data_IF_808728728969
#
_entry.id   IF_808728728969
#
_cell.length_a   1.000
_cell.length_b   1.000
_cell.length_c   1.000
_cell.angle_alpha   90.00
_cell.angle_beta   90.00
_cell.angle_gamma   90.00
#
_symmetry.space_group_name_H-M   'P 1'
#
loop_
_entity.id
_entity.type
_entity.pdbx_description
1 polymer ?
#
# COMPACT_ATOMS: atom_id res chain seq x y z
N UNK A 1 -22.81 41.67 -48.91
CA UNK A 1 -23.48 41.98 -47.85
C UNK A 1 -23.57 41.51 -46.75
N UNK A 2 -23.33 42.77 -45.64
CA UNK A 2 -23.51 42.15 -44.43
C UNK A 2 -23.66 40.93 -43.31
N UNK A 3 -22.53 40.62 -42.52
CA UNK A 3 -22.62 40.09 -41.40
C UNK A 3 -23.38 40.39 -40.34
N UNK A 4 -23.95 40.50 -39.37
CA UNK A 4 -24.04 41.03 -38.32
C UNK A 4 -23.07 40.03 -37.09
N UNK A 5 -22.90 40.08 -36.77
CA UNK A 5 -21.99 40.24 -34.85
C UNK A 5 -22.55 39.91 -34.09
N UNK A 6 -22.87 38.72 -33.56
CA UNK A 6 -23.01 38.76 -31.63
C UNK A 6 -22.42 38.12 -30.69
N UNK A 7 -22.06 39.78 -29.88
CA UNK A 7 -21.23 39.77 -28.42
C UNK A 7 -21.92 38.95 -27.53
N UNK A 8 -21.02 38.17 -26.96
CA UNK A 8 -21.90 37.22 -25.76
C UNK A 8 -21.62 37.47 -24.83
N UNK A 9 -22.14 38.01 -23.62
CA UNK A 9 -22.06 38.41 -22.61
C UNK A 9 -21.65 37.58 -21.37
N UNK A 10 -20.54 38.52 -21.05
CA UNK A 10 -19.43 37.92 -19.56
C UNK A 10 -20.98 37.56 -18.25
N UNK A 11 -20.23 36.30 -17.68
CA UNK A 11 -20.93 35.95 -16.61
C UNK A 11 -19.68 35.71 -15.33
N UNK A 12 -19.31 36.46 -14.52
CA UNK A 12 -18.65 36.58 -13.86
C UNK A 12 -19.32 35.26 -12.63
N UNK A 13 -18.52 34.28 -12.83
CA UNK A 13 -18.52 33.62 -11.50
C UNK A 13 -17.06 33.38 -11.13
N UNK A 14 -17.14 34.23 -9.85
CA UNK A 14 -16.27 34.23 -8.51
C UNK A 14 -15.51 32.61 -8.15
N UNK A 15 -14.68 32.12 -8.46
CA UNK A 15 -14.28 30.77 -8.40
C UNK A 15 -13.16 31.20 -7.09
N UNK A 16 -13.16 30.67 -5.78
CA UNK A 16 -11.86 30.62 -4.77
C UNK A 16 -10.77 29.81 -5.33
N UNK A 17 -9.64 29.69 -5.25
CA UNK A 17 -8.59 29.04 -5.99
C UNK A 17 -8.21 27.69 -5.39
N UNK A 18 -9.52 26.49 -5.41
CA UNK A 18 -8.76 25.23 -5.35
C UNK A 18 -8.23 24.58 -6.92
N UNK A 19 -7.51 23.86 -6.04
CA UNK A 19 -6.22 23.32 -6.97
C UNK A 19 -6.50 23.39 -8.32
N UNK A 20 -5.88 23.87 -9.32
CA UNK A 20 -6.36 23.21 -10.90
C UNK A 20 -5.57 22.21 -11.40
N UNK A 21 -6.50 21.04 -11.74
CA UNK A 21 -6.17 20.06 -12.47
C UNK A 21 -6.15 20.04 -13.90
N UNK A 22 -4.65 20.16 -14.04
CA UNK A 22 -4.96 20.44 -15.41
C UNK A 22 -5.33 19.96 -16.25
N UNK A 23 -6.39 19.09 -17.03
CA UNK A 23 -6.68 18.21 -18.07
C UNK A 23 -6.20 18.42 -19.09
N UNK A 24 -4.90 18.16 -19.21
CA UNK A 24 -4.41 18.43 -20.47
C UNK A 24 -4.46 17.21 -21.20
N UNK A 25 -5.53 16.91 -22.11
CA UNK A 25 -5.57 16.19 -23.36
C UNK A 25 -4.23 15.59 -23.61
N UNK A 26 -3.59 14.91 -23.38
CA UNK A 26 -2.52 14.40 -24.03
C UNK A 26 -2.82 13.45 -25.12
N UNK A 27 -2.46 14.53 -26.65
CA UNK A 27 -2.36 13.88 -27.73
C UNK A 27 -1.45 12.72 -27.82
N UNK A 28 -1.78 11.98 -28.61
CA UNK A 28 -0.28 10.53 -28.72
C UNK A 28 0.27 11.35 -29.25
N UNK A 29 1.55 12.12 -29.10
CA UNK A 29 2.75 12.21 -30.00
C UNK A 29 3.79 10.63 -29.80
N UNK A 30 4.21 10.56 -30.68
CA UNK A 30 5.08 9.55 -30.78
C UNK A 30 5.90 10.09 -29.80
N UNK A 31 6.70 9.35 -28.33
CA UNK A 31 7.01 9.63 -27.95
C UNK A 31 8.01 8.64 -27.94
N UNK A 32 9.41 9.57 -28.35
CA UNK A 32 10.64 8.18 -28.34
C UNK A 32 10.65 7.34 -27.31
N UNK A 33 10.86 6.04 -27.74
CA UNK A 33 10.54 5.08 -26.65
C UNK A 33 11.70 4.94 -25.26
N UNK A 34 12.86 5.38 -26.06
CA UNK A 34 14.18 5.62 -25.33
C UNK A 34 14.30 5.98 -24.64
N UNK A 35 13.38 7.19 -23.66
CA UNK A 35 13.62 8.23 -22.71
C UNK A 35 13.20 7.42 -21.53
N UNK A 36 15.04 7.83 -20.25
CA UNK A 36 13.84 7.36 -19.43
C UNK A 36 13.36 7.62 -18.66
N UNK A 37 12.30 8.60 -18.85
CA UNK A 37 11.20 9.07 -18.72
C UNK A 37 10.32 8.65 -18.83
N UNK A 38 9.50 8.25 -19.96
CA UNK A 38 8.97 7.11 -20.72
C UNK A 38 9.07 6.10 -20.51
N UNK A 39 9.92 5.51 -20.10
CA UNK A 39 10.22 3.93 -19.90
C UNK A 39 9.52 4.02 -17.98
N UNK A 40 9.62 4.91 -17.72
CA UNK A 40 9.21 5.50 -15.99
C UNK A 40 7.63 5.33 -15.89
N UNK A 41 7.24 5.91 -16.85
CA UNK A 41 5.94 6.52 -17.25
C UNK A 41 5.48 5.26 -17.42
N UNK A 42 6.30 4.46 -18.48
CA UNK A 42 5.05 3.57 -18.96
C UNK A 42 4.38 2.60 -17.77
N UNK A 43 6.31 2.36 -16.69
CA UNK A 43 6.08 1.23 -15.59
C UNK A 43 4.80 2.16 -14.27
N UNK A 44 4.79 3.18 -14.36
CA UNK A 44 3.97 3.25 -13.56
C UNK A 44 2.65 3.03 -14.02
N UNK A 45 2.34 3.81 -15.71
CA UNK A 45 0.82 3.19 -15.78
C UNK A 45 0.16 1.87 -16.09
N UNK A 46 1.26 1.11 -16.24
CA UNK A 46 1.18 -0.27 -16.18
C UNK A 46 0.98 -1.00 -14.82
N UNK A 47 0.77 -0.39 -13.72
CA UNK A 47 1.05 -0.50 -12.26
C UNK A 47 -0.57 -0.45 -11.85
N UNK A 48 -1.33 -0.96 -11.09
CA UNK A 48 -2.63 -0.80 -10.40
C UNK A 48 -2.36 1.33 -9.71
N UNK A 49 -3.23 1.20 -9.52
CA UNK A 49 -3.70 2.34 -8.91
C UNK A 49 -3.53 2.46 -7.57
N UNK A 50 -2.79 3.34 -6.77
CA UNK A 50 -2.42 3.13 -5.59
C UNK A 50 -0.94 2.65 -5.05
N UNK A 51 -0.26 2.07 -6.25
CA UNK A 51 0.90 1.28 -6.38
C UNK A 51 2.36 2.53 -5.49
N UNK A 52 2.42 2.22 -4.76
CA UNK A 52 3.96 2.89 -4.72
C UNK A 52 5.59 2.43 -4.84
N UNK A 53 6.09 3.40 -5.55
CA UNK A 53 7.74 3.45 -5.33
C UNK A 53 8.59 3.59 -4.90
N UNK A 54 9.40 3.25 -4.82
CA UNK A 54 11.36 4.22 -4.60
C UNK A 54 11.58 4.41 -5.72
N UNK A 55 12.78 5.45 -5.49
CA UNK A 55 13.74 5.14 -6.74
C UNK A 55 14.41 4.56 -6.99
N UNK A 56 14.96 3.35 -6.28
CA UNK A 56 15.68 2.06 -6.56
C UNK A 56 14.29 1.20 -7.34
N UNK A 57 13.00 1.07 -7.57
CA UNK A 57 12.48 0.28 -7.95
C UNK A 57 12.51 0.60 -10.10
N UNK A 58 13.27 1.60 -10.31
CA UNK A 58 13.98 2.52 -11.29
C UNK A 58 14.75 1.99 -12.03
N UNK A 59 16.09 1.28 -11.10
CA UNK A 59 17.00 1.75 -10.78
C UNK A 59 17.87 0.74 -12.51
N UNK A 60 17.04 0.31 -13.48
CA UNK A 60 17.18 -0.70 -14.24
C UNK A 60 16.59 0.37 -15.85
N UNK A 61 16.06 1.35 -15.75
CA UNK A 61 15.85 2.76 -16.58
C UNK A 61 16.26 3.98 -16.91
N UNK A 62 17.85 3.93 -15.74
CA UNK A 62 18.78 4.72 -16.04
C UNK A 62 19.95 5.36 -14.79
N UNK A 63 20.00 6.71 -15.27
CA UNK A 63 21.24 6.82 -14.18
C UNK A 63 20.53 7.43 -12.82
N UNK A 64 21.06 7.76 -11.80
CA UNK A 64 20.32 8.23 -10.88
C UNK A 64 19.98 9.71 -10.90
N UNK A 65 20.56 10.03 -11.48
CA UNK A 65 20.06 11.69 -11.90
C UNK A 65 18.54 12.06 -13.11
N UNK A 66 19.05 10.81 -13.59
CA UNK A 66 17.81 11.23 -15.06
C UNK A 66 16.52 10.21 -14.80
N UNK A 67 16.94 9.15 -13.61
CA UNK A 67 15.25 8.81 -12.88
C UNK A 67 15.10 9.96 -11.72
N UNK A 68 15.53 10.86 -10.86
CA UNK A 68 15.38 12.14 -9.91
C UNK A 68 14.78 12.80 -11.04
N UNK A 69 14.75 13.30 -11.99
CA UNK A 69 14.31 14.88 -12.96
C UNK A 69 12.96 14.46 -13.35
N UNK A 70 13.17 12.32 -14.00
CA UNK A 70 11.58 12.03 -14.24
C UNK A 70 10.71 12.11 -13.27
N UNK A 71 10.93 11.80 -12.28
CA UNK A 71 10.28 11.44 -11.15
C UNK A 71 9.40 12.53 -10.76
N UNK A 72 10.15 13.91 -10.33
CA UNK A 72 10.07 14.76 -10.17
C UNK A 72 9.33 15.79 -11.49
N UNK A 73 9.54 15.74 -12.91
CA UNK A 73 8.77 16.22 -13.47
C UNK A 73 6.98 15.54 -13.48
N UNK A 74 7.23 13.93 -13.43
CA UNK A 74 5.61 13.65 -12.90
C UNK A 74 4.76 13.62 -12.18
N UNK A 75 6.05 13.75 -10.89
CA UNK A 75 4.99 14.75 -9.76
C UNK A 75 4.60 15.93 -9.85
N UNK A 76 5.33 17.07 -10.54
CA UNK A 76 4.62 18.78 -11.13
C UNK A 76 3.47 18.26 -12.21
N UNK A 77 3.67 17.36 -12.99
CA UNK A 77 2.39 17.04 -14.07
C UNK A 77 1.25 16.52 -13.07
N UNK A 78 1.70 15.82 -11.75
CA UNK A 78 0.38 15.48 -11.38
C UNK A 78 0.36 13.95 -11.29
N UNK A 79 1.19 13.32 -12.25
CA UNK A 79 0.82 11.92 -12.71
C UNK A 79 0.93 11.26 -11.26
N UNK A 80 1.90 11.22 -10.24
CA UNK A 80 2.28 10.95 -9.60
C UNK A 80 2.04 11.90 -8.14
N UNK A 81 2.16 10.87 -7.05
CA UNK A 81 2.20 12.01 -5.70
C UNK A 81 3.53 11.97 -4.74
N UNK A 82 3.51 12.71 -4.15
CA UNK A 82 5.05 11.92 -3.28
C UNK A 82 4.95 12.49 -1.77
N UNK A 83 3.80 11.03 -1.03
CA UNK A 83 3.36 11.38 0.41
C UNK A 83 4.74 11.13 1.03
N UNK A 84 6.06 10.80 0.89
CA UNK A 84 7.02 10.57 1.57
C UNK A 84 8.14 11.36 0.80
N UNK A 85 9.41 11.66 1.37
CA UNK A 85 10.79 12.11 0.50
C UNK A 85 11.26 10.79 0.02
N UNK A 86 11.19 10.25 -1.22
CA UNK A 86 11.87 9.62 -1.95
C UNK A 86 10.74 8.28 -2.18
N UNK A 87 9.55 9.17 -2.11
CA UNK A 87 8.44 7.69 -2.14
C UNK A 87 7.43 8.28 -3.24
N UNK A 88 7.46 7.75 -4.07
CA UNK A 88 5.74 8.36 -5.18
C UNK A 88 4.92 7.09 -5.16
N UNK A 89 3.82 7.87 -4.99
CA UNK A 89 2.44 6.82 -5.65
C UNK A 89 1.79 7.20 -6.66
N UNK A 90 1.05 6.18 -7.11
CA UNK A 90 0.39 6.36 -8.43
C UNK A 90 -1.46 6.64 -7.68
N UNK A 91 -1.54 8.31 -8.34
CA UNK A 91 -2.75 8.37 -7.03
C UNK A 91 -4.11 7.25 -7.42
N UNK A 92 -4.96 7.54 -6.26
CA UNK A 92 -6.21 6.93 -6.60
C UNK A 92 -7.10 7.93 -6.67
N UNK A 93 -7.69 8.58 -7.48
CA UNK A 93 -8.75 9.36 -7.45
C UNK A 93 -10.49 8.86 -6.66
N UNK A 94 -11.35 9.14 -5.89
CA UNK A 94 -12.51 9.16 -5.81
C UNK A 94 -13.18 8.99 -6.79
N UNK A 95 -14.00 8.48 -7.50
CA UNK A 95 -15.07 8.45 -8.15
C UNK A 95 -16.23 9.13 -7.93
N UNK A 96 -16.05 9.10 -6.85
CA UNK A 96 -17.54 9.99 -6.03
C UNK A 96 -17.48 11.54 -5.96
N UNK A 97 -16.31 11.72 -5.27
CA UNK A 97 -15.69 13.47 -4.92
C UNK A 97 -15.31 13.99 -6.14
N UNK A 98 -14.28 13.29 -7.29
CA UNK A 98 -13.66 13.30 -7.86
C UNK A 98 -11.79 14.26 -6.92
N UNK A 99 -11.68 13.84 -6.09
CA UNK A 99 -10.32 13.86 -5.30
C UNK A 99 -9.57 13.57 -5.43
N UNK A 100 -8.07 13.22 -4.69
CA UNK A 100 -6.97 12.46 -4.94
C UNK A 100 -7.50 11.54 -3.41
N UNK A 101 -7.17 10.62 -3.28
CA UNK A 101 -7.54 9.86 -1.81
C UNK A 101 -5.84 9.80 -1.53
N UNK A 102 -6.15 9.66 -0.06
CA UNK A 102 -4.43 9.28 0.93
C UNK A 102 -3.69 7.98 0.06
N UNK A 103 -2.67 8.31 0.27
CA UNK A 103 -1.52 7.41 -0.47
C UNK A 103 -1.98 5.73 0.60
N UNK A 104 -1.97 4.20 0.16
CA UNK A 104 -2.30 3.33 0.46
C UNK A 104 -1.28 3.20 1.45
N UNK A 105 -1.02 3.44 2.82
CA UNK A 105 0.01 3.26 3.53
C UNK A 105 0.40 1.83 3.21
N UNK A 106 -0.35 0.48 3.24
CA UNK A 106 0.31 -0.30 3.16
C UNK A 106 1.53 -0.24 1.51
N UNK A 107 1.13 0.20 0.82
CA UNK A 107 1.62 -0.09 -0.23
C UNK A 107 2.91 0.60 0.11
N UNK A 108 2.43 1.96 1.03
CA UNK A 108 3.63 2.93 1.16
C UNK A 108 4.66 2.00 1.63
N UNK A 109 4.06 1.61 2.98
CA UNK A 109 5.27 0.87 4.08
C UNK A 109 5.76 -0.52 2.71
N UNK A 110 5.49 -1.13 2.05
CA UNK A 110 5.91 -2.11 1.26
C UNK A 110 6.95 -1.71 0.56
N UNK A 111 6.63 -0.49 -0.17
CA UNK A 111 7.67 0.40 -0.88
C UNK A 111 8.75 0.48 -0.28
N UNK A 112 8.49 1.26 0.91
CA UNK A 112 9.79 1.43 2.04
C UNK A 112 10.72 0.19 2.51
N UNK A 113 9.62 -1.13 2.80
CA UNK A 113 10.68 -2.19 3.34
C UNK A 113 11.53 -3.01 1.78
N UNK A 114 10.76 -2.84 0.44
CA UNK A 114 11.45 -3.57 -0.64
C UNK A 114 12.82 -2.41 -0.59
N UNK A 115 12.80 -1.27 -0.69
CA UNK A 115 13.70 0.06 -1.13
C UNK A 115 15.25 -0.60 0.13
N UNK A 116 14.52 -1.01 0.90
CA UNK A 116 15.90 -1.70 1.71
C UNK A 116 15.77 -2.79 2.26
N UNK A 117 15.29 -3.76 1.80
CA UNK A 117 15.21 -5.50 1.54
C UNK A 117 14.71 -6.16 2.54
N UNK A 118 13.85 -5.32 3.60
CA UNK A 118 13.30 -5.75 4.44
C UNK A 118 12.05 -6.73 4.00
N UNK A 119 11.96 -7.89 4.98
CA UNK A 119 10.53 -8.47 5.09
C UNK A 119 9.64 -7.76 6.20
N UNK A 120 8.43 -7.34 5.77
CA UNK A 120 7.26 -6.98 6.69
C UNK A 120 6.67 -7.69 7.09
N UNK A 121 5.63 -7.75 7.76
CA UNK A 121 4.35 -8.30 8.17
C UNK A 121 3.86 -7.46 8.95
N UNK A 122 2.30 -6.98 8.96
CA UNK A 122 1.35 -6.11 9.50
C UNK A 122 1.31 -6.32 11.02
N UNK A 123 1.30 -5.99 11.86
CA UNK A 123 0.82 -6.47 13.14
C UNK A 123 -0.46 -5.24 13.84
N UNK A 124 -0.97 -5.85 15.09
CA UNK A 124 -1.75 -4.81 15.99
C UNK A 124 -3.10 -4.55 15.22
N UNK A 125 -3.71 -3.53 15.26
CA UNK A 125 -4.66 -3.63 14.42
C UNK A 125 -4.87 -3.44 13.18
N UNK A 126 -4.20 -2.97 12.51
CA UNK A 126 -4.30 -3.01 10.90
C UNK A 126 -4.41 -4.80 10.70
N UNK A 127 -3.44 -5.39 11.13
CA UNK A 127 -3.83 -6.93 10.88
C UNK A 127 -5.03 -7.60 11.39
N UNK A 128 -5.21 -7.01 12.33
CA UNK A 128 -6.90 -7.56 12.44
C UNK A 128 -7.74 -6.35 11.98
N UNK A 129 -7.82 -5.79 11.57
CA UNK A 129 -8.79 -5.03 10.56
C UNK A 129 -9.23 -5.60 9.08
N UNK A 130 -7.47 -5.83 8.72
CA UNK A 130 -6.90 -7.03 7.15
C UNK A 130 -8.14 -8.04 7.18
N UNK A 131 -7.93 -8.79 8.41
CA UNK A 131 -8.40 -10.13 8.85
C UNK A 131 -9.85 -10.07 9.36
N UNK A 132 -10.66 -9.00 8.96
CA UNK A 132 -11.84 -8.45 9.33
C UNK A 132 -12.49 -9.11 10.91
N UNK A 133 -11.14 -9.32 11.87
CA UNK A 133 -11.53 -9.32 13.09
C UNK A 133 -12.10 -8.24 13.92
N UNK A 134 -11.76 -6.99 13.50
CA UNK A 134 -12.06 -5.76 13.92
C UNK A 134 -12.80 -4.97 13.03
N UNK A 135 -13.78 -4.18 13.39
CA UNK A 135 -14.20 -3.18 12.68
C UNK A 135 -13.24 -1.61 12.69
N UNK A 136 -12.68 -1.62 13.96
CA UNK A 136 -11.87 0.03 14.15
C UNK A 136 -10.65 0.27 12.94
N UNK A 137 -10.91 1.33 12.73
CA UNK A 137 -10.09 1.88 11.49
C UNK A 137 -8.36 2.19 12.68
N UNK A 138 -7.58 1.79 12.14
CA UNK A 138 -6.44 1.91 12.52
C UNK A 138 -5.65 3.10 12.66
N UNK A 139 -5.19 4.06 13.67
CA UNK A 139 -4.74 5.16 13.87
C UNK A 139 -2.76 5.33 13.59
N UNK A 140 -2.77 3.95 13.64
CA UNK A 140 -1.09 4.08 13.40
C UNK A 140 -0.92 2.36 12.73
N UNK A 141 -0.09 2.87 11.37
CA UNK A 141 0.22 1.43 11.00
C UNK A 141 1.62 0.94 11.21
N UNK A 142 1.71 0.08 11.76
CA UNK A 142 2.55 -1.00 12.81
C UNK A 142 2.82 -2.35 12.04
N UNK A 143 3.83 -2.52 11.63
CA UNK A 143 4.50 -3.47 10.74
C UNK A 143 5.89 -4.17 12.03
N UNK A 144 5.89 -5.55 12.11
CA UNK A 144 6.93 -6.23 12.31
C UNK A 144 7.62 -6.44 10.97
N UNK A 145 9.01 -6.03 10.84
CA UNK A 145 10.19 -6.11 10.18
C UNK A 145 11.33 -6.61 10.88
N UNK A 146 12.50 -7.33 9.59
CA UNK A 146 13.27 -8.06 9.54
C UNK A 146 14.46 -6.89 9.80
N UNK A 147 14.31 -5.84 9.46
CA UNK A 147 15.25 -4.04 9.18
C UNK A 147 14.73 -4.02 11.02
N UNK A 148 15.94 -2.23 11.14
CA UNK A 148 15.66 -1.99 12.36
C UNK A 148 14.53 -1.20 12.72
N UNK A 149 14.34 -0.94 13.79
CA UNK A 149 13.05 0.40 14.47
C UNK A 149 12.90 1.22 13.16
N UNK A 150 12.47 1.62 12.32
CA UNK A 150 12.08 3.12 12.04
C UNK A 150 10.79 3.39 12.07
N UNK A 151 10.60 4.85 12.14
CA UNK A 151 9.43 5.52 12.33
C UNK A 151 9.14 6.35 10.93
N UNK A 152 7.99 6.51 10.41
CA UNK A 152 7.88 7.87 9.04
C UNK A 152 6.33 8.24 9.33
N UNK A 153 6.90 9.55 9.27
CA UNK A 153 4.92 10.16 8.65
C UNK A 153 4.68 10.63 7.35
N UNK A 154 3.85 10.25 7.17
CA UNK A 154 3.41 10.75 5.55
C UNK A 154 1.56 11.26 6.19
N UNK A 155 1.67 12.73 5.64
CA UNK A 155 0.18 13.29 6.10
C UNK A 155 -0.77 12.83 7.57
N UNK A 156 0.21 13.15 8.13
CA UNK A 156 -0.13 12.89 9.63
C UNK A 156 -0.45 11.68 10.21
N UNK A 157 0.03 10.71 9.26
CA UNK A 157 -0.26 9.24 9.79
C UNK A 157 0.94 9.08 9.94
N UNK A 158 1.36 7.94 10.92
CA UNK A 158 2.50 6.97 11.30
C UNK A 158 3.04 5.80 11.26
N UNK A 159 3.77 5.66 10.54
CA UNK A 159 3.95 4.25 9.59
C UNK A 159 5.37 3.75 10.72
N UNK A 160 5.09 2.57 11.42
CA UNK A 160 6.04 1.72 12.46
C UNK A 160 6.50 0.74 12.11
N UNK A 161 7.78 0.37 11.80
CA UNK A 161 8.68 -0.97 11.73
C UNK A 161 9.21 -1.31 13.05
N UNK A 162 8.60 -2.07 13.86
CA UNK A 162 9.61 -3.03 14.72
C UNK A 162 10.10 -3.79 14.44
N UNK A 163 11.48 -3.21 14.84
CA UNK A 163 12.43 -5.13 14.77
C UNK A 163 11.90 -6.23 15.57
N UNK A 164 11.92 -7.52 14.69
CA UNK A 164 11.65 -9.12 15.37
C UNK A 164 13.05 -9.73 14.79
N UNK A 165 13.46 -10.26 16.36
CA UNK A 165 14.25 -10.97 15.57
C UNK A 165 13.84 -12.46 15.67
N UNK A 166 12.53 -12.66 15.65
CA UNK A 166 11.64 -14.29 15.36
C UNK A 166 12.13 -14.21 14.11
N UNK A 167 13.22 -14.87 13.57
CA UNK A 167 13.20 -15.05 11.92
C UNK A 167 12.68 -16.12 10.97
N UNK A 168 11.73 -17.23 12.13
CA UNK A 168 10.90 -18.14 11.87
C UNK A 168 9.32 -17.92 11.27
N UNK A 169 9.66 -16.39 11.91
CA UNK A 169 8.01 -15.95 11.10
C UNK A 169 8.30 -15.58 9.34
N UNK A 170 9.18 -15.24 9.07
CA UNK A 170 9.56 -14.83 8.13
C UNK A 170 9.99 -16.49 7.11
N UNK A 171 10.35 -17.38 7.55
CA UNK A 171 10.47 -18.66 6.78
C UNK A 171 8.99 -19.44 6.73
N UNK A 172 7.71 -18.92 7.00
CA UNK A 172 6.83 -19.41 6.95
C UNK A 172 6.10 -18.77 5.98
N UNK A 173 5.00 -19.42 5.02
CA UNK A 173 3.85 -18.67 4.78
C UNK A 173 3.30 -17.47 5.00
N UNK A 174 2.97 -16.30 4.30
CA UNK A 174 2.56 -14.95 4.83
C UNK A 174 1.17 -15.13 5.68
N UNK A 175 0.11 -16.12 5.12
CA UNK A 175 -0.92 -16.31 5.41
C UNK A 175 -0.32 -17.02 6.72
N UNK A 176 0.09 -17.81 7.45
CA UNK A 176 0.46 -18.37 8.56
C UNK A 176 1.12 -17.34 9.20
N UNK A 177 2.06 -16.86 8.91
CA UNK A 177 2.98 -15.71 9.78
C UNK A 177 1.48 -14.67 10.22
N UNK A 178 0.77 -14.23 9.04
CA UNK A 178 -0.41 -13.26 9.96
C UNK A 178 -1.46 -13.94 10.54
N UNK A 179 -1.48 -14.94 10.83
CA UNK A 179 -2.42 -15.74 11.40
C UNK A 179 -1.86 -16.01 12.78
N UNK A 180 -0.39 -16.13 12.68
CA UNK A 180 0.09 -16.00 14.48
C UNK A 180 0.05 -14.85 14.77
N UNK A 181 0.62 -14.13 14.10
CA UNK A 181 1.02 -12.97 14.65
C UNK A 181 -0.88 -12.21 15.07
N UNK A 182 -1.79 -12.52 14.72
CA UNK A 182 -2.81 -12.08 14.93
C UNK A 182 -3.36 -12.09 16.08
N UNK A 183 -3.60 -13.97 16.31
CA UNK A 183 -3.05 -14.18 18.03
C UNK A 183 -2.33 -13.37 18.31
N UNK A 184 -1.28 -13.47 18.70
CA UNK A 184 -0.17 -12.84 19.32
C UNK A 184 -1.15 -11.20 19.98
N UNK A 185 -1.47 -10.89 18.79
CA UNK A 185 -2.02 -9.48 19.59
C UNK A 185 -3.47 -9.11 20.06
N UNK A 186 -4.31 -10.37 19.38
CA UNK A 186 -5.34 -10.38 20.63
C UNK A 186 -4.80 -11.18 21.97
N UNK A 187 -3.70 -11.96 21.90
CA UNK A 187 -3.80 -12.87 23.20
C UNK A 187 -4.74 -14.00 23.74
N UNK A 188 -4.00 -14.92 24.31
CA UNK A 188 -4.77 -15.77 24.62
C UNK A 188 -6.43 -15.77 25.12
N UNK A 189 -6.52 -14.65 25.97
CA UNK A 189 -7.52 -14.18 26.58
C UNK A 189 -8.51 -13.89 25.70
N UNK A 190 -8.56 -13.12 24.50
CA UNK A 190 -9.53 -12.64 24.21
C UNK A 190 -10.10 -13.41 22.99
N UNK A 191 -9.70 -14.40 22.66
CA UNK A 191 -9.54 -15.26 21.43
C UNK A 191 -11.27 -16.14 21.63
N UNK A 192 -12.18 -16.36 20.93
CA UNK A 192 -13.38 -16.34 20.91
C UNK A 192 -13.85 -17.36 19.97
N UNK A 193 -14.56 -18.15 20.43
CA UNK A 193 -15.16 -19.32 19.16
C UNK A 193 -15.59 -18.47 17.61
N UNK A 194 -15.89 -17.41 17.59
CA UNK A 194 -16.73 -16.31 16.58
C UNK A 194 -14.78 -16.01 16.10
N UNK A 195 -13.72 -15.56 16.83
CA UNK A 195 -12.06 -15.42 15.91
C UNK A 195 -11.97 -16.35 15.31
N UNK A 196 -12.24 -17.51 15.71
CA UNK A 196 -11.89 -19.09 15.04
C UNK A 196 -12.55 -19.29 13.81
N UNK A 197 -14.08 -19.35 13.93
CA UNK A 197 -14.42 -19.12 12.85
C UNK A 197 -14.25 -17.86 11.78
N UNK A 198 -13.98 -16.86 12.33
CA UNK A 198 -13.79 -15.89 10.96
C UNK A 198 -12.25 -16.01 10.35
N UNK A 199 -11.50 -16.84 11.19
CA UNK A 199 -10.26 -17.27 10.43
C UNK A 199 -10.69 -18.19 9.42
N UNK A 200 -10.95 -19.13 10.50
CA UNK A 200 -11.30 -20.45 9.21
C UNK A 200 -11.94 -19.77 8.04
N UNK A 201 -12.79 -19.01 8.41
CA UNK A 201 -13.69 -18.78 6.68
C UNK A 201 -12.26 -18.10 5.43
N UNK A 202 -11.28 -17.77 5.94
CA UNK A 202 -10.62 -16.86 5.13
C UNK A 202 -9.47 -18.02 4.69
N UNK A 203 -8.83 -19.05 5.13
CA UNK A 203 -8.46 -20.36 4.68
C UNK A 203 -8.90 -21.12 4.05
N UNK A 204 -8.18 -21.41 2.12
CA UNK A 204 -8.37 -22.53 1.63
C UNK A 204 -8.07 -23.79 2.09
N UNK A 205 -8.72 -24.85 1.67
CA UNK A 205 -8.03 -25.90 2.20
C UNK A 205 -6.33 -26.25 2.28
N UNK A 206 -6.09 -25.33 1.30
CA UNK A 206 -4.05 -25.75 0.93
C UNK A 206 -3.57 -24.61 1.93
N UNK A 207 -4.39 -23.87 2.32
CA UNK A 207 -3.88 -22.73 3.36
C UNK A 207 -3.86 -23.46 4.90
N UNK A 208 -5.08 -24.34 5.12
CA UNK A 208 -4.99 -24.57 6.44
C UNK A 208 -4.31 -25.95 6.89
N UNK A 209 -3.96 -26.68 5.62
CA UNK A 209 -2.85 -27.88 5.84
C UNK A 209 -1.28 -26.99 6.10
N UNK A 210 -1.15 -26.24 5.10
CA UNK A 210 0.21 -25.08 5.77
C UNK A 210 0.08 -24.68 6.28
N UNK A 211 -0.64 -23.94 7.33
CA UNK A 211 -0.89 -23.65 8.53
C UNK A 211 -0.78 -24.56 9.57
N UNK A 212 -1.28 -26.00 10.04
CA UNK A 212 -1.68 -26.70 10.41
C UNK A 212 0.60 -27.29 10.16
N UNK A 213 1.10 -27.28 9.48
CA UNK A 213 2.63 -27.99 8.96
C UNK A 213 3.63 -26.82 9.60
N UNK A 214 3.22 -25.72 9.39
CA UNK A 214 4.05 -25.04 9.58
C UNK A 214 4.56 -24.19 10.90
N UNK A 215 3.27 -24.72 12.03
CA UNK A 215 2.95 -24.01 13.48
C UNK A 215 3.40 -25.39 14.33
N UNK A 216 3.76 -26.22 14.05
CA UNK A 216 3.69 -27.14 15.15
C UNK A 216 5.00 -26.98 15.89
N UNK A 217 5.91 -25.96 15.67
CA UNK A 217 7.09 -25.11 16.29
C UNK A 217 6.25 -24.03 17.60
N UNK A 218 5.20 -23.81 17.50
CA UNK A 218 5.21 -22.48 17.87
C UNK A 218 4.62 -22.67 19.57
N UNK A 219 4.26 -21.50 19.98
CA UNK A 219 3.91 -21.18 21.43
C UNK A 219 2.58 -22.34 21.78
N UNK A 220 2.57 -23.60 22.69
CA UNK A 220 1.59 -24.17 22.71
C UNK A 220 -0.19 -24.39 22.91
N UNK A 221 -0.14 -22.69 22.94
CA UNK A 221 -1.65 -22.00 23.19
C UNK A 221 -1.76 -21.56 22.13
N UNK A 222 -1.02 -21.27 21.00
CA UNK A 222 -1.05 -20.86 19.66
C UNK A 222 -1.03 -21.75 18.75
N UNK A 223 -0.38 -23.39 18.81
CA UNK A 223 -1.04 -24.69 18.16
C UNK A 223 -2.31 -24.89 18.51
N UNK A 224 -2.92 -24.92 19.71
CA UNK A 224 -4.24 -25.03 20.04
C UNK A 224 -5.37 -24.54 19.26
N UNK A 225 -5.16 -23.36 19.72
CA UNK A 225 -5.72 -22.33 19.03
C UNK A 225 -6.10 -23.19 17.09
N UNK A 226 -4.85 -23.02 16.58
CA UNK A 226 -4.46 -23.37 15.10
C UNK A 226 -5.62 -24.59 14.66
N UNK A 227 -5.00 -26.03 15.77
CA UNK A 227 -5.48 -26.81 16.01
C UNK A 227 -7.11 -26.53 15.63
N UNK A 228 -7.51 -25.86 16.16
CA UNK A 228 -9.15 -25.74 16.30
C UNK A 228 -9.35 -24.76 14.56
N UNK A 229 -8.62 -23.91 14.42
CA UNK A 229 -9.07 -23.25 12.98
C UNK A 229 -8.71 -24.23 11.74
N UNK A 230 -8.39 -25.50 11.73
CA UNK A 230 -8.04 -26.37 10.97
C UNK A 230 -8.49 -27.72 10.67
N UNK A 231 -8.91 -28.07 11.99
CA UNK A 231 -9.43 -29.46 12.44
C UNK A 231 -10.90 -29.73 11.55
N UNK A 232 -11.84 -28.57 11.19
CA UNK A 232 -12.99 -28.52 10.86
C UNK A 232 -12.90 -28.41 9.05
N UNK A 233 -11.89 -28.97 8.35
CA UNK A 233 -12.04 -28.52 7.08
C UNK A 233 -12.14 -29.81 6.23
#
# INVERSE_FOLDING_TARGET
MHFPTYCAETSQYIIDPVVRVSTKCYTIVDMDNSSTHASILNRINGSMKGKCFSRSDFADLGSRLSISQALSRLESDGIIISPLRGYYCKPKISKLLGEVLPPDYNELATAIARNYGWTILPCGDILLNNLGLTTQVPVTWTYVSSGPYREYVSNGTVITFKHTANREMFNMSRTSAMIIQALKTLGKANITNQTVAKLRTRLTQGESRRLAEETIRTTSWIFEIIKMITEAH
#
